data_IF_742030591454
#
_entry.id   IF_742030591454
#
_cell.length_a   1.000
_cell.length_b   1.000
_cell.length_c   1.000
_cell.angle_alpha   90.00
_cell.angle_beta   90.00
_cell.angle_gamma   90.00
#
_symmetry.space_group_name_H-M   'P 1'
#
loop_
_entity.id
_entity.type
_entity.pdbx_description
1 polymer ?
#
# COMPACT_ATOMS: atom_id res chain seq x y z
N UNK A 1 -1.11 8.67 -28.65
CA UNK A 1 -2.35 9.51 -28.57
C UNK A 1 -2.40 10.10 -27.12
N UNK A 2 -1.61 10.71 -26.82
CA UNK A 2 -1.20 11.35 -25.43
C UNK A 2 -1.60 13.02 -25.83
N UNK A 3 -2.69 13.40 -25.76
CA UNK A 3 -2.56 15.21 -25.64
C UNK A 3 -4.81 15.29 -25.58
N UNK A 4 -4.94 14.96 -24.32
CA UNK A 4 -6.31 16.39 -23.87
C UNK A 4 -6.46 16.52 -22.37
N UNK A 5 -5.08 15.93 -21.03
CA UNK A 5 -4.98 16.97 -20.18
C UNK A 5 -4.59 17.84 -19.50
N UNK A 6 -3.75 18.41 -20.31
CA UNK A 6 -2.95 19.69 -19.90
C UNK A 6 -3.21 21.02 -20.50
N UNK A 7 -4.40 21.62 -20.32
CA UNK A 7 -4.88 22.78 -20.64
C UNK A 7 -5.95 23.46 -20.04
N UNK A 8 -5.83 23.09 -18.35
CA UNK A 8 -6.74 24.38 -17.39
C UNK A 8 -6.39 24.28 -16.23
N UNK A 9 -5.18 24.36 -16.13
CA UNK A 9 -3.89 25.37 -14.91
C UNK A 9 -3.43 26.02 -15.30
N UNK A 10 -4.15 27.68 -15.69
CA UNK A 10 -3.39 28.60 -15.82
C UNK A 10 -4.46 29.96 -16.08
N UNK A 11 -4.64 30.52 -14.89
CA UNK A 11 -5.92 31.81 -14.29
C UNK A 11 -6.63 31.61 -13.12
N UNK A 12 -5.75 31.79 -12.32
CA UNK A 12 -6.54 32.56 -10.95
C UNK A 12 -5.78 33.33 -10.38
N UNK A 13 -4.37 34.36 -10.75
CA UNK A 13 -4.18 35.62 -9.55
C UNK A 13 -4.96 36.31 -9.77
N UNK A 14 -5.33 36.73 -8.44
CA UNK A 14 -5.22 38.23 -7.83
C UNK A 14 -7.28 37.94 -7.61
N UNK A 15 -6.98 37.80 -5.79
CA UNK A 15 -8.23 38.85 -5.02
C UNK A 15 -7.60 39.13 -3.41
N UNK A 16 -7.28 39.84 -3.32
CA UNK A 16 -6.65 40.10 -1.71
C UNK A 16 -8.19 40.47 -0.62
N UNK A 17 -7.65 39.94 0.41
CA UNK A 17 -8.50 39.61 2.27
C UNK A 17 -9.21 40.96 2.08
N UNK A 18 -10.65 40.04 2.69
CA UNK A 18 -11.47 41.05 3.30
C UNK A 18 -11.72 40.54 4.39
N UNK A 19 -11.67 40.83 5.56
CA UNK A 19 -11.62 40.65 6.96
C UNK A 19 -12.92 41.34 6.51
N UNK A 20 -13.48 39.97 7.49
CA UNK A 20 -15.03 39.63 8.47
C UNK A 20 -14.74 39.03 10.02
N UNK A 21 -14.91 39.37 10.28
CA UNK A 21 -15.02 39.26 12.15
C UNK A 21 -16.97 38.83 12.18
N UNK A 22 -16.93 37.44 12.39
CA UNK A 22 -18.12 36.98 13.09
C UNK A 22 -18.00 36.10 13.54
N UNK A 23 -18.21 36.64 15.32
CA UNK A 23 -18.64 35.61 16.48
C UNK A 23 -19.66 34.58 16.53
N UNK A 24 -19.01 33.24 16.69
CA UNK A 24 -20.32 32.31 16.65
C UNK A 24 -20.88 32.73 17.83
N UNK A 25 -21.62 32.02 17.47
CA UNK A 25 -22.87 31.58 19.09
C UNK A 25 -22.78 30.09 19.29
N UNK A 26 -22.59 29.77 20.69
CA UNK A 26 -22.55 28.74 20.95
C UNK A 26 -23.66 27.46 20.66
N UNK A 27 -23.43 26.64 20.18
CA UNK A 27 -24.66 25.21 20.24
C UNK A 27 -24.84 24.80 18.89
N UNK A 28 -23.69 24.26 18.10
CA UNK A 28 -24.65 23.62 16.53
C UNK A 28 -23.14 22.49 16.31
N UNK A 29 -23.50 21.42 16.69
CA UNK A 29 -22.97 19.84 16.60
C UNK A 29 -22.75 20.12 14.83
N UNK A 30 -21.92 19.84 14.20
CA UNK A 30 -21.43 20.54 12.61
C UNK A 30 -20.77 18.70 12.32
N UNK A 31 -21.56 18.33 11.78
CA UNK A 31 -21.42 16.97 11.15
C UNK A 31 -20.77 17.12 10.29
N UNK A 32 -19.97 16.48 9.48
CA UNK A 32 -19.22 15.81 8.25
C UNK A 32 -18.89 16.54 7.21
N UNK A 33 -20.23 16.60 6.67
CA UNK A 33 -21.46 16.87 5.45
C UNK A 33 -20.98 18.28 5.73
N UNK A 34 -21.46 19.00 6.56
CA UNK A 34 -21.49 20.75 6.78
C UNK A 34 -20.30 21.26 6.74
N UNK A 35 -19.19 20.54 6.91
CA UNK A 35 -17.76 21.49 6.84
C UNK A 35 -17.29 21.55 5.41
N UNK A 36 -17.37 20.73 4.28
CA UNK A 36 -17.47 20.74 2.92
C UNK A 36 -18.05 22.10 2.19
N UNK A 37 -19.00 21.98 2.25
CA UNK A 37 -20.42 22.80 1.84
C UNK A 37 -20.03 24.35 2.35
N UNK A 38 -19.27 24.86 2.90
CA UNK A 38 -18.95 25.96 3.25
C UNK A 38 -17.45 27.00 2.97
N UNK A 39 -16.36 25.99 2.90
CA UNK A 39 -15.05 26.52 2.51
C UNK A 39 -14.84 25.82 0.59
N UNK A 40 -15.35 26.59 -0.55
CA UNK A 40 -15.21 26.60 -1.48
C UNK A 40 -13.89 26.88 -2.55
N UNK A 41 -13.32 26.71 -1.68
CA UNK A 41 -11.72 27.05 -2.30
C UNK A 41 -10.25 26.58 -1.32
N UNK A 42 -10.70 25.57 -0.40
CA UNK A 42 -9.69 24.97 0.89
C UNK A 42 -9.08 23.13 0.17
N UNK A 43 -8.18 23.19 -1.09
CA UNK A 43 -7.35 21.87 -0.83
C UNK A 43 -6.63 21.63 0.36
N UNK A 44 -7.35 21.26 1.22
CA UNK A 44 -6.41 20.85 2.28
C UNK A 44 -6.07 19.37 2.38
N UNK A 45 -4.73 18.95 1.57
CA UNK A 45 -4.24 17.80 1.23
C UNK A 45 -3.86 16.94 2.73
N UNK A 46 -4.64 15.72 2.82
CA UNK A 46 -3.99 15.55 3.97
C UNK A 46 -4.44 15.51 5.29
N UNK A 47 -5.64 16.17 5.83
CA UNK A 47 -6.11 16.56 7.23
C UNK A 47 -7.31 16.07 7.62
N UNK A 48 -7.72 15.08 7.85
CA UNK A 48 -8.90 15.17 8.93
C UNK A 48 -9.49 15.94 10.01
N UNK A 49 -9.98 16.96 9.90
CA UNK A 49 -9.95 18.07 11.29
C UNK A 49 -11.51 17.89 11.83
N UNK A 50 -11.20 16.58 13.10
CA UNK A 50 -12.49 16.56 14.53
C UNK A 50 -12.24 17.34 15.10
N UNK A 51 -13.44 18.43 15.13
CA UNK A 51 -13.35 19.46 16.37
C UNK A 51 -14.84 18.50 17.12
N UNK A 52 -14.70 18.63 18.61
CA UNK A 52 -15.61 17.69 19.49
C UNK A 52 -15.94 19.19 20.44
N UNK A 53 -16.85 19.61 20.24
CA UNK A 53 -16.92 20.51 21.19
C UNK A 53 -18.04 20.23 22.87
N UNK A 54 -17.43 19.83 23.66
CA UNK A 54 -18.09 19.53 25.14
C UNK A 54 -18.19 20.61 25.80
N UNK A 55 -19.19 20.90 26.24
CA UNK A 55 -19.30 22.29 27.19
C UNK A 55 -18.61 22.86 28.01
N UNK A 56 -18.27 23.97 28.07
CA UNK A 56 -17.15 24.88 28.55
C UNK A 56 -15.66 24.14 28.89
N UNK A 57 -15.11 23.02 28.08
CA UNK A 57 -13.93 22.85 27.60
C UNK A 57 -13.55 23.59 26.35
N UNK A 58 -12.07 23.55 26.63
CA UNK A 58 -11.43 24.22 25.52
C UNK A 58 -11.36 22.94 24.49
N UNK A 59 -11.51 23.78 23.03
CA UNK A 59 -11.89 23.20 22.35
C UNK A 59 -10.33 22.07 21.63
N UNK A 60 -10.44 21.04 21.88
CA UNK A 60 -9.22 19.95 21.36
C UNK A 60 -8.90 20.06 20.25
N UNK A 61 -8.18 20.23 19.40
CA UNK A 61 -8.11 19.86 17.70
C UNK A 61 -7.32 18.38 17.70
N UNK A 62 -7.78 17.68 17.87
CA UNK A 62 -6.82 16.41 17.33
C UNK A 62 -6.75 16.48 15.66
N UNK A 63 -5.16 16.28 15.63
CA UNK A 63 -4.63 16.14 14.20
C UNK A 63 -4.75 14.63 14.05
N UNK A 64 -5.82 14.36 13.39
CA UNK A 64 -5.66 13.30 13.07
C UNK A 64 -4.59 12.32 11.83
N UNK A 65 -3.22 12.14 12.37
CA UNK A 65 -2.15 11.47 11.59
C UNK A 65 -3.00 10.92 10.44
N UNK A 66 -2.14 11.47 9.00
CA UNK A 66 -2.21 11.16 8.00
C UNK A 66 -2.08 9.41 7.84
N UNK A 67 -2.93 8.44 7.13
CA UNK A 67 -2.61 7.26 7.59
C UNK A 67 -0.89 6.63 6.32
N UNK A 68 -0.44 6.26 6.39
CA UNK A 68 1.06 5.75 5.85
C UNK A 68 0.79 4.22 5.23
N UNK A 69 1.30 4.42 3.88
CA UNK A 69 1.82 3.17 3.68
C UNK A 69 3.22 2.38 4.10
N UNK A 70 3.74 1.23 5.30
CA UNK A 70 4.72 0.87 5.19
C UNK A 70 5.19 0.12 4.31
N UNK A 71 6.46 0.40 3.83
CA UNK A 71 7.22 -0.18 3.16
C UNK A 71 8.41 -1.07 3.72
N UNK A 72 8.34 -2.34 3.19
CA UNK A 72 9.00 -3.14 4.18
C UNK A 72 10.13 -3.42 2.69
N UNK A 73 11.67 -3.18 2.93
CA UNK A 73 12.64 -3.30 1.99
C UNK A 73 13.76 -3.85 2.61
N UNK A 74 14.28 -4.92 2.30
CA UNK A 74 15.33 -5.46 2.83
C UNK A 74 16.75 -5.78 2.18
N UNK A 75 16.80 -4.89 1.29
CA UNK A 75 18.26 -4.84 0.85
C UNK A 75 18.28 -3.31 0.17
N UNK A 76 19.70 -2.54 0.04
CA UNK A 76 19.24 -1.16 -0.59
C UNK A 76 18.93 -0.75 -2.02
N UNK A 77 19.43 -2.03 -2.51
CA UNK A 77 19.41 -1.85 -4.07
C UNK A 77 17.86 -1.91 -4.78
N UNK A 78 16.93 -3.24 -3.74
CA UNK A 78 15.53 -3.26 -4.69
C UNK A 78 14.58 -2.70 -3.51
N UNK A 79 15.01 -1.21 -4.42
CA UNK A 79 13.47 -0.34 -3.68
C UNK A 79 12.27 -0.66 -4.42
N UNK A 80 11.65 0.44 -3.62
CA UNK A 80 9.72 0.24 -4.33
C UNK A 80 9.74 1.04 -5.82
N UNK A 81 10.73 2.04 -6.18
CA UNK A 81 10.40 2.40 -7.49
C UNK A 81 9.58 3.02 -7.53
N UNK A 82 8.68 2.84 -8.81
CA UNK A 82 7.57 2.90 -9.35
C UNK A 82 6.05 2.93 -8.06
N UNK A 83 6.45 2.33 -7.93
CA UNK A 83 5.42 1.62 -6.10
C UNK A 83 5.20 2.69 -5.20
N UNK A 84 6.51 3.39 -4.87
CA UNK A 84 6.69 4.55 -4.03
C UNK A 84 6.09 5.59 -5.17
N UNK A 85 7.08 6.56 -6.03
CA UNK A 85 5.70 7.52 -6.54
C UNK A 85 4.95 7.70 -6.66
N UNK A 86 3.54 6.09 -7.61
CA UNK A 86 2.21 6.41 -7.30
C UNK A 86 1.92 6.40 -5.75
N UNK A 87 2.42 6.06 -5.26
CA UNK A 87 1.53 6.09 -3.86
C UNK A 87 1.56 7.48 -3.23
N UNK A 88 3.06 8.00 -3.62
CA UNK A 88 2.65 9.88 -3.57
C UNK A 88 2.28 10.44 -4.40
N UNK A 89 1.81 10.35 -5.58
CA UNK A 89 1.14 11.07 -6.34
C UNK A 89 -0.01 10.96 -6.21
N UNK A 90 -0.92 9.67 -5.57
CA UNK A 90 -1.88 10.07 -5.02
C UNK A 90 -2.84 10.22 -3.65
N UNK A 91 -1.40 10.75 -2.91
CA UNK A 91 -1.16 11.92 -1.60
C UNK A 91 -1.07 10.74 -0.71
N UNK A 92 -0.55 9.51 -0.64
CA UNK A 92 -0.61 8.43 0.16
C UNK A 92 0.74 9.12 1.21
N UNK A 93 0.98 8.99 2.12
CA UNK A 93 2.40 9.20 2.67
C UNK A 93 3.17 7.76 3.42
N UNK A 94 4.33 7.96 2.83
CA UNK A 94 4.89 6.27 2.98
C UNK A 94 6.19 6.55 4.44
N UNK A 95 6.17 5.33 4.68
CA UNK A 95 7.68 4.83 5.60
C UNK A 95 8.48 3.78 5.17
N UNK A 96 9.61 4.09 4.93
CA UNK A 96 10.45 2.75 4.72
C UNK A 96 11.23 2.56 5.45
N UNK A 97 11.19 0.84 6.14
CA UNK A 97 12.09 -0.04 7.30
C UNK A 97 12.76 -0.26 6.57
N UNK A 98 13.78 -1.03 6.76
CA UNK A 98 14.35 -2.56 7.06
C UNK A 98 14.48 -2.72 8.39
N UNK A 99 13.84 -4.49 7.83
CA UNK A 99 13.88 -5.07 9.86
C UNK A 99 13.71 -6.14 9.84
N UNK A 100 14.82 -6.65 8.77
CA UNK A 100 15.09 -7.91 8.50
C UNK A 100 16.01 -9.15 9.47
N UNK A 101 16.92 -8.12 10.32
CA UNK A 101 17.61 -8.55 11.39
C UNK A 101 17.48 -8.55 12.92
N UNK A 102 16.33 -7.55 12.31
CA UNK A 102 15.10 -7.52 13.63
C UNK A 102 14.24 -8.26 14.57
N UNK A 103 15.12 -8.91 15.82
CA UNK A 103 14.14 -10.12 16.51
C UNK A 103 12.75 -9.21 17.14
N UNK A 104 12.84 -7.94 17.17
CA UNK A 104 11.63 -7.10 17.72
C UNK A 104 11.37 -5.35 17.10
N UNK A 105 10.76 -5.76 15.93
CA UNK A 105 10.99 -4.52 15.50
C UNK A 105 10.05 -3.44 15.66
N UNK A 106 10.74 -2.21 15.90
CA UNK A 106 9.65 -1.27 16.37
C UNK A 106 9.02 -1.11 14.93
N UNK A 107 7.49 -1.29 15.09
CA UNK A 107 6.29 -0.92 13.79
C UNK A 107 6.35 0.20 13.74
N UNK A 108 5.52 1.10 13.01
CA UNK A 108 3.91 1.88 13.41
C UNK A 108 3.32 1.00 13.92
N UNK A 109 1.77 2.02 14.32
CA UNK A 109 0.43 1.26 14.79
C UNK A 109 0.20 0.48 13.76
N UNK A 110 -0.39 -0.69 13.62
CA UNK A 110 -1.14 -0.98 12.45
C UNK A 110 -2.59 -0.65 12.12
N UNK A 111 -3.04 0.44 13.27
CA UNK A 111 -4.51 0.68 12.75
C UNK A 111 -4.29 1.68 12.26
N UNK A 112 -2.94 2.42 12.42
CA UNK A 112 -3.00 4.05 11.39
C UNK A 112 -2.10 3.48 10.04
N UNK A 113 -1.91 2.26 9.60
CA UNK A 113 -1.42 1.82 8.46
C UNK A 113 -2.49 2.22 7.70
N UNK A 114 -2.37 2.68 6.12
CA UNK A 114 -3.57 2.90 4.90
C UNK A 114 -3.04 1.16 4.63
N UNK A 115 -1.54 0.98 4.34
CA UNK A 115 -1.55 -0.79 3.65
C UNK A 115 -0.56 -0.73 3.93
N UNK A 116 0.13 -1.62 3.08
CA UNK A 116 1.49 -2.46 3.35
C UNK A 116 2.30 -2.93 2.48
N UNK A 117 3.72 -2.47 2.00
CA UNK A 117 4.04 -3.21 0.89
C UNK A 117 5.21 -4.09 1.56
N UNK A 118 5.77 -5.23 0.69
CA UNK A 118 6.71 -5.88 1.12
C UNK A 118 7.53 -6.10 -0.04
N UNK A 119 8.98 -5.87 -0.16
CA UNK A 119 9.67 -5.73 -1.36
C UNK A 119 10.69 -7.10 -1.73
N UNK A 120 11.09 -7.28 -2.45
CA UNK A 120 12.22 -7.98 -2.60
C UNK A 120 13.32 -8.37 -1.84
N UNK A 121 14.04 -9.52 -2.49
CA UNK A 121 15.16 -9.63 -1.11
C UNK A 121 15.74 -11.28 -1.54
N UNK A 122 17.11 -10.85 -1.56
CA UNK A 122 17.73 -12.38 -1.24
C UNK A 122 17.72 -13.62 -0.37
N UNK A 123 17.12 -13.36 0.09
CA UNK A 123 17.00 -14.32 1.64
C UNK A 123 15.67 -15.17 1.09
N UNK A 124 15.71 -16.41 1.58
CA UNK A 124 14.34 -17.29 1.68
C UNK A 124 13.00 -17.09 2.51
N UNK A 125 12.02 -16.80 2.21
CA UNK A 125 11.25 -16.42 2.88
C UNK A 125 10.69 -16.96 4.45
N UNK A 126 11.01 -18.34 4.53
CA UNK A 126 11.21 -19.05 5.94
C UNK A 126 12.59 -19.36 6.47
N UNK A 127 13.81 -18.48 6.20
CA UNK A 127 15.11 -17.75 6.25
C UNK A 127 15.15 -17.14 8.05
N UNK A 128 14.04 -17.40 8.82
CA UNK A 128 13.83 -16.95 9.75
C UNK A 128 14.74 -17.26 11.20
N UNK A 129 15.53 -17.86 11.44
CA UNK A 129 16.79 -18.52 12.08
C UNK A 129 17.52 -17.27 11.81
N UNK A 130 18.25 -17.15 10.56
CA UNK A 130 19.13 -15.90 9.80
C UNK A 130 18.28 -14.77 9.91
N UNK A 131 17.45 -14.89 9.76
CA UNK A 131 16.56 -13.70 8.97
C UNK A 131 15.13 -13.21 10.48
N UNK A 132 15.17 -12.75 11.68
CA UNK A 132 14.46 -13.00 12.16
C UNK A 132 13.21 -11.82 12.39
N UNK A 133 13.33 -10.67 11.23
CA UNK A 133 12.50 -9.72 10.93
C UNK A 133 11.16 -10.28 10.26
N UNK A 134 11.91 -11.35 9.62
CA UNK A 134 10.51 -12.23 8.41
C UNK A 134 9.43 -12.54 9.11
N UNK A 135 9.95 -13.06 10.56
CA UNK A 135 8.60 -13.19 11.60
C UNK A 135 7.59 -12.26 11.85
N UNK A 136 8.30 -11.30 11.98
CA UNK A 136 7.14 -10.06 11.78
C UNK A 136 6.48 -9.57 10.48
N UNK A 137 6.86 -9.79 9.86
CA UNK A 137 6.52 -9.38 8.26
C UNK A 137 5.75 -10.74 7.83
N UNK A 138 5.23 -11.50 8.13
CA UNK A 138 5.12 -12.80 8.17
C UNK A 138 3.65 -12.54 9.11
N UNK A 139 3.34 -12.01 10.33
CA UNK A 139 2.89 -11.57 11.07
C UNK A 139 1.85 -10.70 10.75
N UNK A 140 2.48 -9.78 10.08
CA UNK A 140 1.70 -8.52 9.65
C UNK A 140 1.23 -8.42 8.46
N UNK A 141 1.42 -10.03 7.53
CA UNK A 141 0.88 -10.18 6.75
C UNK A 141 -0.67 -10.94 6.79
N UNK A 142 -0.40 -11.88 7.71
CA UNK A 142 -1.17 -12.19 8.35
C UNK A 142 -2.67 -11.23 9.17
N UNK A 143 -2.21 -10.20 9.35
CA UNK A 143 -2.64 -9.25 10.29
C UNK A 143 -3.70 -8.37 8.87
N UNK A 144 -2.82 -7.98 8.00
CA UNK A 144 -3.33 -7.36 6.94
C UNK A 144 -4.28 -7.90 6.41
N UNK A 145 -4.20 -9.34 5.72
CA UNK A 145 -5.59 -9.95 5.20
C UNK A 145 -6.66 -10.10 5.82
N UNK A 146 -6.23 -10.47 7.59
CA UNK A 146 -7.55 -10.76 8.23
C UNK A 146 -8.32 -9.66 8.71
N UNK A 147 -7.78 -8.25 8.43
CA UNK A 147 -8.55 -7.39 8.88
C UNK A 147 -8.86 -6.68 7.40
N UNK A 148 -9.03 -6.86 6.38
CA UNK A 148 -8.99 -6.48 4.94
C UNK A 148 -7.95 -5.24 4.41
N UNK A 149 -7.16 -4.86 5.28
CA UNK A 149 -5.84 -4.01 5.24
C UNK A 149 -5.31 -4.34 3.99
N UNK A 150 -5.02 -3.27 2.93
CA UNK A 150 -4.52 -3.49 1.84
C UNK A 150 -3.02 -4.12 1.39
N UNK A 151 -2.78 -4.52 1.19
CA UNK A 151 -0.94 -5.78 1.05
C UNK A 151 -0.89 -5.80 0.00
N UNK A 152 0.54 -5.39 -0.49
CA UNK A 152 1.33 -5.79 -2.06
C UNK A 152 1.91 -6.95 -1.38
N UNK A 153 3.18 -7.40 -1.85
CA UNK A 153 4.32 -8.44 -2.05
C UNK A 153 4.58 -8.30 -3.11
N UNK A 154 6.12 -7.95 -3.38
CA UNK A 154 6.84 -8.20 -5.01
C UNK A 154 7.81 -9.31 -4.53
N UNK A 155 8.60 -10.34 -5.03
CA UNK A 155 8.87 -11.39 -5.40
C UNK A 155 9.09 -12.10 -4.14
N UNK A 156 10.33 -11.98 -2.92
CA UNK A 156 10.27 -12.24 -1.50
C UNK A 156 9.08 -12.12 -0.95
N UNK A 157 8.60 -10.50 -0.67
CA UNK A 157 7.20 -10.21 -0.39
C UNK A 157 5.95 -11.08 -0.85
N UNK A 158 5.86 -11.49 -1.81
CA UNK A 158 4.62 -12.53 -2.50
C UNK A 158 4.95 -13.43 -2.34
N UNK A 159 6.16 -14.24 -1.51
CA UNK A 159 6.44 -15.15 -1.17
C UNK A 159 6.36 -15.40 0.47
N UNK A 160 6.56 -14.22 1.19
CA UNK A 160 6.15 -14.28 2.32
C UNK A 160 4.66 -14.15 2.75
N UNK A 161 3.96 -13.58 1.82
CA UNK A 161 2.21 -13.26 1.90
C UNK A 161 1.55 -14.64 1.78
N UNK A 162 2.02 -15.30 0.65
CA UNK A 162 1.86 -16.90 0.36
C UNK A 162 2.03 -18.06 1.49
N UNK A 163 3.16 -18.16 2.12
CA UNK A 163 4.00 -18.99 3.43
C UNK A 163 3.01 -18.18 4.29
N UNK A 164 3.12 -16.96 4.66
CA UNK A 164 1.83 -16.43 5.90
C UNK A 164 0.43 -17.17 5.94
N UNK A 165 0.22 -17.38 4.54
CA UNK A 165 -0.98 -18.04 4.35
C UNK A 165 -1.33 -19.19 4.26
N UNK A 166 -0.16 -20.10 4.64
CA UNK A 166 -0.09 -21.71 4.62
C UNK A 166 0.01 -22.06 3.42
N UNK A 167 0.21 -21.36 2.25
CA UNK A 167 1.26 -22.12 0.83
C UNK A 167 2.39 -22.11 1.31
N UNK A 168 2.60 -23.83 0.68
CA UNK A 168 3.80 -24.21 0.60
C UNK A 168 4.90 -23.37 -0.32
N UNK A 169 6.16 -23.68 0.46
CA UNK A 169 7.65 -22.83 -1.02
C UNK A 169 8.38 -24.30 -0.64
N UNK A 170 8.79 -24.34 -1.84
CA UNK A 170 9.71 -24.94 -2.78
C UNK A 170 10.20 -24.47 -3.41
N UNK A 171 11.75 -25.31 -3.96
CA UNK A 171 12.54 -25.06 -5.56
C UNK A 171 11.76 -25.09 -6.53
N UNK A 172 11.70 -24.18 -7.26
CA UNK A 172 11.34 -24.42 -8.88
C UNK A 172 12.10 -25.56 -9.53
N UNK A 173 11.74 -25.80 -10.53
CA UNK A 173 12.42 -26.92 -11.60
C UNK A 173 13.21 -26.51 -12.12
N UNK A 174 13.30 -25.33 -12.44
CA UNK A 174 14.76 -24.34 -12.54
C UNK A 174 14.65 -23.05 -12.42
N UNK A 175 15.70 -21.91 -12.47
CA UNK A 175 15.57 -20.76 -12.13
C UNK A 175 14.76 -20.13 -13.24
N UNK A 176 14.40 -19.07 -12.68
CA UNK A 176 13.08 -18.09 -13.99
C UNK A 176 14.01 -16.92 -13.48
N UNK A 177 15.09 -16.66 -14.82
CA UNK A 177 16.25 -15.39 -14.62
C UNK A 177 16.04 -14.51 -16.15
N UNK A 178 15.81 -13.75 -16.13
CA UNK A 178 15.49 -12.66 -17.57
C UNK A 178 14.26 -11.86 -17.80
N UNK A 179 14.24 -11.40 -19.11
CA UNK A 179 13.03 -11.29 -19.32
C UNK A 179 12.01 -12.48 -19.91
N UNK A 180 11.00 -12.82 -19.70
CA UNK A 180 10.32 -13.85 -20.06
C UNK A 180 8.31 -13.31 -19.56
N UNK A 181 7.64 -14.21 -20.32
CA UNK A 181 6.12 -13.78 -20.73
C UNK A 181 5.31 -14.10 -19.37
N UNK A 182 4.30 -13.89 -18.47
CA UNK A 182 3.68 -14.29 -17.89
C UNK A 182 2.26 -14.47 -18.84
N UNK A 183 1.40 -15.48 -18.59
CA UNK A 183 0.04 -15.58 -18.72
C UNK A 183 -1.05 -15.25 -17.97
N UNK A 184 -1.85 -14.12 -18.10
CA UNK A 184 -2.76 -13.79 -17.30
C UNK A 184 -3.88 -14.80 -17.37
N UNK A 185 -4.27 -15.42 -16.33
CA UNK A 185 -5.01 -16.33 -16.00
C UNK A 185 -6.56 -15.39 -15.73
N UNK A 186 -6.83 -15.00 -15.24
CA UNK A 186 -8.11 -14.87 -14.49
C UNK A 186 -8.18 -12.80 -14.95
N UNK A 187 -9.60 -12.43 -15.37
CA UNK A 187 -10.01 -11.07 -16.22
C UNK A 187 -10.06 -10.46 -14.81
N UNK A 188 -9.67 -10.35 -13.51
CA UNK A 188 -10.09 -9.58 -12.48
C UNK A 188 -9.39 -8.17 -13.07
N UNK A 189 -10.32 -7.04 -12.13
CA UNK A 189 -10.54 -5.65 -12.28
C UNK A 189 -9.09 -4.79 -12.39
N UNK A 190 -7.73 -5.72 -11.53
CA UNK A 190 -6.87 -5.13 -11.73
C UNK A 190 -5.88 -5.79 -12.55
N UNK A 191 -6.32 -6.73 -13.24
CA UNK A 191 -5.43 -7.16 -14.37
C UNK A 191 -6.39 -6.30 -15.83
N UNK A 192 -7.38 -6.61 -15.55
CA UNK A 192 -8.28 -6.11 -16.73
C UNK A 192 -7.33 -5.39 -18.10
N UNK A 193 -6.75 -4.17 -17.51
CA UNK A 193 -5.83 -3.29 -18.39
C UNK A 193 -4.65 -4.04 -18.95
N UNK A 194 -4.28 -5.09 -18.53
CA UNK A 194 -3.15 -6.40 -18.88
C UNK A 194 -3.55 -6.79 -20.02
N UNK A 195 -2.68 -6.86 -21.38
CA UNK A 195 -2.67 -8.25 -22.36
C UNK A 195 -2.59 -9.54 -21.41
N UNK A 196 -3.47 -10.43 -22.81
CA UNK A 196 -3.22 -11.84 -22.18
C UNK A 196 -2.21 -12.58 -21.84
N UNK A 197 -0.62 -11.90 -22.45
CA UNK A 197 0.59 -12.23 -21.90
C UNK A 197 1.41 -10.65 -21.92
N UNK A 198 2.13 -10.71 -21.11
CA UNK A 198 3.00 -9.98 -20.38
C UNK A 198 4.21 -10.09 -20.12
N UNK A 199 5.64 -9.43 -21.09
CA UNK A 199 6.59 -9.77 -20.50
C UNK A 199 6.90 -9.26 -19.28
N UNK A 200 7.30 -9.74 -18.77
CA UNK A 200 8.29 -9.34 -17.16
C UNK A 200 9.96 -10.04 -17.13
N UNK A 201 10.52 -9.05 -15.61
CA UNK A 201 11.58 -9.49 -15.52
C UNK A 201 11.11 -10.68 -14.23
N UNK A 202 11.84 -12.03 -14.85
CA UNK A 202 11.97 -13.27 -13.62
C UNK A 202 13.29 -12.81 -12.95
N UNK A 203 13.38 -13.17 -11.60
CA UNK A 203 14.78 -13.03 -10.63
C UNK A 203 14.47 -14.11 -9.79
N UNK A 204 14.04 -15.18 -9.99
CA UNK A 204 13.53 -16.28 -8.73
C UNK A 204 13.92 -17.75 -9.16
N UNK A 205 14.20 -17.93 -7.75
CA UNK A 205 13.88 -20.18 -8.01
C UNK A 205 13.20 -20.76 -7.35
N UNK A 206 12.38 -20.07 -5.91
CA UNK A 206 11.53 -20.14 -5.07
C UNK A 206 10.60 -19.95 -5.33
N UNK A 207 9.13 -21.15 -5.36
CA UNK A 207 7.99 -21.07 -6.01
C UNK A 207 7.27 -21.21 -4.94
N UNK A 208 5.69 -21.09 -4.83
CA UNK A 208 4.55 -20.94 -4.16
C UNK A 208 3.79 -21.56 -4.22
N UNK A 209 2.92 -22.39 -3.83
CA UNK A 209 1.95 -22.58 -3.81
C UNK A 209 0.76 -21.86 -3.61
N UNK A 210 -0.55 -21.84 -4.13
CA UNK A 210 -1.70 -20.80 -4.07
C UNK A 210 -2.10 -20.99 -2.68
N UNK A 211 -1.89 -20.14 -1.63
CA UNK A 211 -3.10 -20.03 -0.62
C UNK A 211 -4.28 -20.30 -0.57
N UNK A 212 -4.89 -21.03 0.19
CA UNK A 212 -6.68 -21.12 0.50
C UNK A 212 -7.05 -20.13 0.29
N UNK A 213 -8.25 -19.96 -0.35
CA UNK A 213 -8.90 -18.12 -0.73
C UNK A 213 -7.97 -18.02 -1.20
N UNK A 214 -7.33 -18.22 -1.84
CA UNK A 214 -6.83 -17.79 -3.03
C UNK A 214 -6.86 -16.92 -4.76
N UNK A 215 -6.86 -16.16 -5.61
CA UNK A 215 -7.35 -16.14 -6.90
C UNK A 215 -5.93 -16.06 -7.47
N UNK A 216 -5.99 -17.08 -8.59
CA UNK A 216 -4.68 -17.06 -9.45
C UNK A 216 -4.91 -15.98 -10.50
N UNK A 217 -3.63 -15.12 -10.34
CA UNK A 217 -4.10 -13.94 -11.39
C UNK A 217 -2.92 -13.98 -12.77
N UNK A 218 -1.59 -15.06 -12.49
CA UNK A 218 -0.82 -14.82 -13.60
C UNK A 218 0.03 -16.09 -13.53
N UNK A 219 0.68 -17.04 -14.23
CA UNK A 219 1.35 -17.66 -14.42
C UNK A 219 2.47 -17.60 -15.64
N UNK A 220 3.76 -18.26 -15.15
CA UNK A 220 4.77 -18.72 -16.68
C UNK A 220 4.64 -20.10 -17.36
N UNK A 221 5.35 -20.46 -18.01
CA UNK A 221 5.40 -22.17 -18.70
C UNK A 221 5.99 -22.82 -17.13
N UNK A 222 6.82 -22.38 -16.22
CA UNK A 222 7.63 -23.01 -15.53
C UNK A 222 6.77 -23.10 -13.94
N UNK A 223 6.19 -21.52 -13.99
CA UNK A 223 5.78 -21.42 -12.60
C UNK A 223 4.22 -21.30 -12.16
N UNK A 224 3.53 -21.72 -12.01
CA UNK A 224 2.10 -22.02 -11.75
C UNK A 224 1.66 -20.49 -10.87
N UNK A 225 1.73 -19.93 -10.25
CA UNK A 225 1.85 -19.07 -9.42
C UNK A 225 3.09 -17.61 -9.25
N UNK A 226 2.56 -17.14 -10.13
CA UNK A 226 3.27 -15.71 -10.10
C UNK A 226 2.49 -14.64 -9.64
N UNK A 227 1.20 -14.52 -9.63
CA UNK A 227 0.78 -13.64 -9.02
C UNK A 227 -0.47 -14.36 -8.65
N UNK A 228 -0.93 -13.83 -7.45
CA UNK A 228 -2.31 -14.05 -6.67
C UNK A 228 -2.80 -13.02 -6.07
N UNK A 229 -3.80 -13.02 -5.70
CA UNK A 229 -4.89 -12.26 -4.82
C UNK A 229 -5.79 -12.74 -3.91
N UNK A 230 -5.99 -12.24 -2.51
CA UNK A 230 -6.39 -12.92 -1.80
C UNK A 230 -7.54 -11.29 -1.00
N UNK A 231 -8.97 -11.78 -0.79
CA UNK A 231 -9.71 -11.13 -0.55
C UNK A 231 -10.62 -10.08 -1.96
N UNK A 232 -11.25 -8.95 -1.64
CA UNK A 232 -11.92 -8.47 -2.93
C UNK A 232 -10.59 -7.38 -2.76
#
# INVERSE_FOLDING_TARGET
>A
MLNRYSKSLMNASQVGPERGDRRMRSGTTVSREHVFDRCGNCEIHGFALLVTQTGNARATIEVMATPQVLILQHVPWERPGRILSNLEDIGLETVTMNIVDKKKPDLPDFGELAGVVIMGGPMGALDYDKYPGLKAEAKLARAAVASGKPILGVCLGHQIIATALGAQLRKGDAPEIGFAPIKRVDKHDFFSMWDKQLTVLHWHNDVVGLPEGGQLLARSSSTKVQAFRIGS
#
